data_IF_107385638581
#
_entry.id   IF_107385638581
#
_cell.length_a   1.000
_cell.length_b   1.000
_cell.length_c   1.000
_cell.angle_alpha   90.00
_cell.angle_beta   90.00
_cell.angle_gamma   90.00
#
_symmetry.space_group_name_H-M   'P 1'
#
loop_
_entity.id
_entity.type
_entity.pdbx_description
1 polymer ?
#
# COMPACT_ATOMS: atom_id res chain seq x y z
N UNK A 1 3.86 -7.79 -3.20
CA UNK A 1 2.33 -7.16 -3.09
C UNK A 1 1.52 -7.48 -4.28
N UNK A 2 0.29 -7.40 -4.42
CA UNK A 2 -1.10 -7.57 -5.34
C UNK A 2 -0.72 -5.92 -6.31
N UNK A 3 -0.71 -4.98 -5.14
CA UNK A 3 -0.95 -3.81 -5.35
C UNK A 3 0.17 -2.99 -4.72
N UNK A 4 0.71 -1.65 -5.11
CA UNK A 4 1.03 -0.60 -4.64
C UNK A 4 0.50 0.50 -3.92
N UNK A 5 0.61 1.38 -3.02
CA UNK A 5 -0.04 2.84 -2.31
C UNK A 5 0.60 3.73 -2.73
N UNK A 6 0.44 4.68 -3.46
CA UNK A 6 1.52 5.89 -4.26
C UNK A 6 0.41 7.24 -4.42
N UNK A 7 1.23 8.39 -4.39
CA UNK A 7 0.70 9.16 -4.61
C UNK A 7 0.09 9.91 -6.17
N UNK A 8 -1.21 10.23 -6.08
CA UNK A 8 -2.09 10.21 -7.02
C UNK A 8 -2.10 12.04 -7.37
N UNK A 9 -1.89 12.72 -6.11
CA UNK A 9 -1.65 13.79 -6.20
C UNK A 9 -0.66 14.16 -5.54
N UNK A 10 -0.51 15.65 -4.83
CA UNK A 10 0.32 16.35 -4.16
C UNK A 10 0.26 15.76 -2.57
N UNK A 11 -1.23 15.52 -2.31
CA UNK A 11 -1.40 15.48 -0.81
C UNK A 11 -2.48 14.18 -0.87
N UNK A 12 -3.58 13.82 -1.79
CA UNK A 12 -4.02 11.70 -1.95
C UNK A 12 -2.96 11.11 -2.64
N UNK A 13 -3.34 9.84 -2.28
CA UNK A 13 -2.93 9.04 -2.51
C UNK A 13 -3.92 7.49 -3.13
N UNK A 14 -3.85 6.63 -4.00
CA UNK A 14 -3.85 5.86 -4.51
C UNK A 14 -3.74 4.41 -4.59
N UNK A 15 -4.50 3.03 -4.82
CA UNK A 15 -3.84 1.88 -5.14
C UNK A 15 -3.48 2.16 -6.88
N UNK A 16 -2.05 1.38 -7.22
CA UNK A 16 -1.72 1.07 -8.28
C UNK A 16 -1.73 -0.09 -8.71
N UNK A 17 -2.30 -0.56 -9.60
CA UNK A 17 -1.99 -2.13 -10.11
C UNK A 17 -2.98 -2.79 -10.61
N UNK A 18 -2.70 -3.82 -12.08
CA UNK A 18 -3.93 -4.16 -12.37
C UNK A 18 -4.35 -5.55 -11.76
N UNK A 19 -4.78 -6.17 -12.36
CA UNK A 19 -5.63 -7.88 -11.73
C UNK A 19 -4.31 -9.41 -11.84
N UNK A 20 -4.17 -8.57 -13.01
CA UNK A 20 -3.15 -9.63 -13.74
C UNK A 20 -1.72 -9.39 -13.22
N UNK A 21 -1.20 -8.35 -12.72
CA UNK A 21 0.18 -8.14 -12.05
C UNK A 21 0.35 -8.30 -10.51
N UNK A 22 1.55 -8.25 -9.96
CA UNK A 22 1.96 -8.26 -8.67
C UNK A 22 3.68 -7.51 -8.73
N UNK A 23 4.13 -7.05 -7.43
CA UNK A 23 5.20 -6.09 -7.40
C UNK A 23 5.82 -6.86 -6.48
N UNK A 24 7.68 -7.08 -6.95
CA UNK A 24 8.24 -7.15 -5.60
C UNK A 24 9.21 -5.38 -5.75
N UNK A 25 8.90 -5.30 -4.02
CA UNK A 25 9.35 -4.04 -3.75
C UNK A 25 10.45 -4.38 -2.95
N UNK A 26 12.18 -3.94 -3.67
CA UNK A 26 13.72 -4.32 -2.90
C UNK A 26 13.92 -2.71 -2.30
N UNK A 27 14.25 -2.94 -0.59
CA UNK A 27 14.64 -1.38 -0.50
C UNK A 27 16.25 -1.76 -0.40
N UNK A 28 17.23 -1.20 -1.09
CA UNK A 28 18.65 -0.89 -1.52
C UNK A 28 19.45 -0.18 -0.87
N UNK A 29 20.14 -0.10 -0.23
CA UNK A 29 21.72 0.89 0.51
C UNK A 29 22.69 0.24 -0.12
N UNK A 30 23.05 1.18 -1.04
CA UNK A 30 24.55 0.68 -1.60
C UNK A 30 25.59 1.42 -0.08
N UNK A 31 27.20 0.68 0.05
CA UNK A 31 27.31 1.22 1.46
C UNK A 31 28.60 2.34 0.96
N UNK A 32 28.66 2.60 -0.69
CA UNK A 32 29.46 4.09 -1.18
C UNK A 32 28.86 4.00 -2.40
N UNK A 33 29.49 5.32 -2.77
CA UNK A 33 28.72 6.10 -4.00
C UNK A 33 29.00 5.23 -5.22
N UNK A 34 30.20 4.04 -5.38
CA UNK A 34 30.21 3.10 -6.20
C UNK A 34 29.09 1.90 -6.13
N UNK A 35 28.10 1.84 -5.63
CA UNK A 35 27.14 0.95 -6.06
C UNK A 35 26.18 0.76 -7.25
N UNK A 36 26.08 -0.76 -6.88
CA UNK A 36 25.36 -1.02 -8.24
C UNK A 36 24.34 0.42 -9.26
N UNK A 37 24.18 0.53 -10.30
CA UNK A 37 23.55 1.41 -11.07
C UNK A 37 22.01 0.50 -11.16
N UNK A 38 20.73 1.67 -10.97
CA UNK A 38 19.85 0.83 -10.96
C UNK A 38 19.09 -0.14 -12.47
N UNK A 39 19.99 -0.31 -13.62
CA UNK A 39 19.57 -0.88 -14.37
C UNK A 39 20.65 -2.23 -14.24
N UNK A 40 21.34 -2.20 -13.33
CA UNK A 40 22.16 -3.62 -12.98
C UNK A 40 22.11 -4.45 -11.88
N UNK A 41 20.55 -3.95 -11.22
CA UNK A 41 20.03 -4.98 -10.49
C UNK A 41 18.50 -5.81 -11.54
N UNK A 42 18.63 -7.10 -10.93
CA UNK A 42 17.67 -7.87 -11.85
C UNK A 42 16.96 -8.59 -10.68
N UNK A 43 16.03 -9.09 -11.00
CA UNK A 43 14.77 -10.28 -10.06
C UNK A 43 14.61 -10.80 -11.24
N UNK A 44 15.25 -12.00 -10.75
CA UNK A 44 15.52 -13.68 -11.24
C UNK A 44 14.32 -14.58 -10.79
N UNK A 45 13.26 -14.78 -11.96
CA UNK A 45 12.59 -15.80 -11.52
C UNK A 45 11.84 -16.85 -11.99
N UNK A 46 12.53 -18.21 -11.56
CA UNK A 46 12.91 -19.08 -12.16
C UNK A 46 13.99 -19.06 -13.73
N UNK A 47 13.46 -18.84 -14.32
CA UNK A 47 14.10 -18.72 -15.81
C UNK A 47 14.13 -17.31 -16.59
N UNK A 48 13.36 -16.35 -16.05
CA UNK A 48 12.87 -15.48 -16.42
C UNK A 48 13.92 -14.09 -15.60
N UNK A 49 14.00 -13.14 -16.39
CA UNK A 49 14.82 -12.22 -15.86
C UNK A 49 14.31 -10.83 -16.02
N UNK A 50 13.90 -10.41 -14.81
CA UNK A 50 12.94 -9.09 -14.75
C UNK A 50 13.84 -8.00 -14.41
N UNK A 51 13.59 -6.68 -14.85
CA UNK A 51 14.41 -5.38 -15.15
C UNK A 51 13.67 -4.57 -14.03
N UNK A 52 14.23 -3.37 -12.72
CA UNK A 52 13.45 -2.76 -12.34
C UNK A 52 12.67 -1.60 -13.28
N UNK A 53 11.33 -1.46 -12.72
CA UNK A 53 10.73 -0.61 -13.42
C UNK A 53 10.64 1.32 -12.62
N UNK A 54 11.17 2.14 -13.67
CA UNK A 54 11.36 3.44 -13.54
C UNK A 54 10.35 4.32 -12.92
N UNK A 55 9.21 3.89 -13.46
CA UNK A 55 7.93 4.86 -13.07
C UNK A 55 6.92 3.43 -12.62
N UNK A 56 6.13 3.87 -11.47
CA UNK A 56 5.27 3.15 -11.29
C UNK A 56 3.79 3.93 -12.08
N UNK A 57 3.61 3.51 -13.16
CA UNK A 57 2.18 4.01 -13.65
C UNK A 57 0.73 4.92 -12.61
N UNK A 58 0.50 5.62 -12.99
CA UNK A 58 -0.02 6.60 -12.06
C UNK A 58 0.60 7.45 -10.46
N UNK A 59 1.39 6.98 -10.22
CA UNK A 59 2.25 7.79 -9.31
C UNK A 59 2.93 9.02 -9.70
N UNK A 60 2.78 9.88 -8.76
CA UNK A 60 3.31 11.18 -9.15
C UNK A 60 4.38 11.10 -8.52
N UNK A 61 5.70 11.87 -9.37
CA UNK A 61 6.98 11.81 -9.41
C UNK A 61 7.56 10.20 -8.82
N UNK A 62 6.85 9.07 -9.07
CA UNK A 62 7.68 7.57 -9.02
C UNK A 62 7.36 8.10 -7.04
N UNK A 63 6.87 7.83 -6.50
CA UNK A 63 6.71 7.79 -4.92
C UNK A 63 5.57 7.33 -4.44
N UNK A 64 6.08 5.67 -3.76
CA UNK A 64 5.16 4.91 -2.67
C UNK A 64 4.37 5.48 -1.68
N UNK A 65 3.92 5.59 -1.17
CA UNK A 65 3.36 5.41 0.27
C UNK A 65 3.25 4.32 0.98
N UNK A 66 3.61 4.20 2.48
CA UNK A 66 4.15 5.57 3.37
C UNK A 66 5.41 5.58 3.40
N UNK A 67 5.71 5.21 2.32
CA UNK A 67 7.68 5.32 1.82
C UNK A 67 8.15 6.86 2.10
N UNK A 68 8.99 7.25 2.95
CA UNK A 68 10.41 8.13 3.15
C UNK A 68 11.07 7.60 1.99
N UNK A 69 11.75 7.04 2.13
CA UNK A 69 12.72 6.65 0.92
C UNK A 69 12.04 6.82 -0.51
N UNK A 70 13.24 7.34 -1.61
CA UNK A 70 12.88 7.86 -3.09
C UNK A 70 12.72 6.41 -3.28
N UNK A 71 13.16 6.23 -5.09
CA UNK A 71 13.48 5.40 -6.21
C UNK A 71 14.80 5.19 -6.26
N UNK A 72 15.49 4.25 -6.01
CA UNK A 72 16.63 3.79 -5.64
C UNK A 72 17.96 4.65 -6.73
N UNK A 73 18.67 5.87 -6.35
CA UNK A 73 19.82 6.24 -7.61
C UNK A 73 21.11 5.41 -7.05
N UNK A 74 21.54 5.56 -8.23
CA UNK A 74 23.03 4.80 -8.15
C UNK A 74 24.06 5.56 -6.88
N UNK A 75 24.73 4.57 -5.72
CA UNK A 75 25.21 4.89 -4.33
C UNK A 75 24.52 5.53 -3.64
N UNK A 76 23.09 4.98 -3.38
CA UNK A 76 22.18 5.90 -2.76
C UNK A 76 21.68 4.55 -1.75
N UNK A 77 20.57 5.03 -0.95
CA UNK A 77 19.85 4.49 -0.67
C UNK A 77 17.79 4.46 -1.11
N UNK A 78 17.37 3.27 -1.13
CA UNK A 78 16.12 3.61 -2.11
C UNK A 78 15.86 2.44 -2.67
N UNK A 79 14.19 2.67 -2.76
CA UNK A 79 13.39 1.10 -3.26
C UNK A 79 14.07 0.70 -5.10
N UNK A 80 13.65 -0.55 -5.03
CA UNK A 80 13.51 -0.78 -7.15
C UNK A 80 12.30 -1.67 -6.40
N UNK A 81 11.51 -1.41 -7.71
CA UNK A 81 9.92 -2.24 -7.93
C UNK A 81 10.10 -2.86 -8.96
N UNK A 82 9.76 -4.18 -9.06
CA UNK A 82 9.80 -5.39 -10.23
C UNK A 82 8.14 -5.31 -10.46
N UNK A 83 7.69 -5.23 -11.65
CA UNK A 83 6.53 -6.06 -12.13
C UNK A 83 6.22 -7.08 -12.30
N UNK A 84 5.79 -7.78 -11.89
CA UNK A 84 5.20 -9.55 -12.71
C UNK A 84 4.12 -9.87 -12.90
N UNK A 85 3.43 -10.92 -13.56
CA UNK A 85 2.38 -11.50 -13.87
C UNK A 85 1.69 -11.89 -12.73
N UNK A 86 0.51 -12.03 -12.37
CA UNK A 86 -0.07 -12.39 -11.15
C UNK A 86 -1.32 -13.18 -12.07
N UNK A 87 -0.88 -14.99 -11.61
CA UNK A 87 0.04 -15.12 -11.03
C UNK A 87 1.55 -15.63 -11.28
N UNK A 88 2.66 -15.37 -10.76
CA UNK A 88 4.20 -15.94 -11.36
C UNK A 88 4.23 -17.12 -11.34
N UNK A 89 4.74 -18.05 -12.11
CA UNK A 89 4.41 -19.45 -12.30
C UNK A 89 6.12 -19.89 -12.01
N UNK A 90 6.62 -19.73 -10.93
CA UNK A 90 8.48 -19.75 -10.47
C UNK A 90 8.35 -20.64 -9.55
N UNK A 91 9.32 -21.35 -9.26
CA UNK A 91 10.13 -22.32 -8.15
C UNK A 91 10.68 -21.11 -7.14
N UNK A 92 11.44 -20.06 -7.93
CA UNK A 92 12.50 -19.32 -6.76
C UNK A 92 12.06 -17.99 -7.11
N UNK A 93 12.82 -16.79 -6.47
CA UNK A 93 12.72 -15.52 -6.55
C UNK A 93 14.29 -14.75 -6.18
N UNK A 94 15.00 -14.41 -6.75
CA UNK A 94 16.35 -13.79 -6.17
C UNK A 94 16.52 -12.73 -6.97
N UNK A 95 16.99 -11.26 -6.44
CA UNK A 95 17.16 -10.38 -6.26
C UNK A 95 19.01 -10.21 -6.51
N UNK A 96 19.37 -9.73 -7.80
CA UNK A 96 20.69 -10.35 -8.19
C UNK A 96 21.39 -9.11 -8.62
N UNK A 97 22.87 -8.74 -8.27
CA UNK A 97 23.34 -7.21 -8.91
C UNK A 97 24.97 -7.63 -9.13
N UNK A 98 25.51 -6.53 -9.50
CA UNK A 98 27.42 -6.85 -9.58
C UNK A 98 27.31 -7.33 -8.21
N UNK A 99 28.21 -8.63 -7.88
CA UNK A 99 28.61 -8.70 -6.91
C UNK A 99 28.14 -9.24 -5.68
N UNK A 100 26.59 -9.47 -5.93
CA UNK A 100 26.28 -9.95 -5.05
C UNK A 100 24.15 -10.71 -5.45
N UNK A 101 23.75 -11.42 -4.67
CA UNK A 101 22.53 -11.78 -4.29
C UNK A 101 21.67 -11.97 -3.38
N UNK A 102 20.35 -11.69 -3.77
CA UNK A 102 19.73 -12.29 -2.28
C UNK A 102 18.55 -13.13 -2.70
N UNK A 103 18.25 -13.96 -2.24
CA UNK A 103 17.24 -15.31 -2.28
C UNK A 103 16.31 -15.07 -1.66
N UNK A 104 14.94 -14.93 -2.04
CA UNK A 104 13.95 -15.01 -1.40
C UNK A 104 13.38 -15.65 -0.67
N UNK A 105 12.88 -16.05 0.35
CA UNK A 105 12.26 -17.41 1.08
C UNK A 105 10.85 -18.04 0.54
N UNK A 106 10.58 -18.87 0.71
CA UNK A 106 9.32 -20.02 -0.04
C UNK A 106 8.26 -19.08 0.43
N UNK A 107 8.04 -18.63 1.75
CA UNK A 107 6.52 -17.82 2.29
C UNK A 107 6.45 -16.94 0.30
N UNK A 108 7.70 -15.95 0.22
CA UNK A 108 7.36 -14.99 -0.41
C UNK A 108 7.02 -15.74 -2.08
N UNK A 109 7.82 -16.48 -2.17
CA UNK A 109 7.69 -17.38 -3.45
C UNK A 109 6.47 -18.19 -3.75
N UNK A 110 5.99 -18.64 -2.33
CA UNK A 110 4.55 -19.27 -2.35
C UNK A 110 3.56 -18.14 -2.36
N UNK A 111 3.92 -16.46 -1.97
CA UNK A 111 2.51 -15.97 -2.08
C UNK A 111 2.71 -15.37 -3.48
N UNK A 112 3.57 -15.11 -4.48
CA UNK A 112 3.90 -15.03 -5.77
C UNK A 112 3.18 -16.10 -6.94
N UNK A 113 3.08 -17.30 -5.99
CA UNK A 113 2.53 -18.54 -6.84
C UNK A 113 1.04 -17.89 -6.88
N UNK A 114 0.21 -17.68 -6.13
CA UNK A 114 -1.23 -17.46 -5.92
C UNK A 114 -2.04 -16.41 -6.81
N UNK A 115 -2.75 -17.30 -7.46
CA UNK A 115 -3.95 -16.75 -8.29
C UNK A 115 -4.42 -15.26 -7.74
N UNK A 116 -4.95 -14.25 -8.54
CA UNK A 116 -5.60 -13.11 -7.92
C UNK A 116 -7.06 -13.56 -7.25
N UNK A 117 -7.06 -13.05 -6.02
CA UNK A 117 -8.36 -12.87 -5.12
C UNK A 117 -9.04 -11.91 -5.96
N UNK A 118 -10.50 -12.28 -5.06
CA UNK A 118 -11.69 -11.34 -5.58
C UNK A 118 -12.05 -10.27 -3.99
N UNK A 119 -12.19 -9.21 -3.70
CA UNK A 119 -12.46 -8.44 -2.32
C UNK A 119 -13.72 -7.80 -3.18
N UNK A 120 -14.77 -7.69 -2.17
CA UNK A 120 -15.85 -7.00 -1.80
C UNK A 120 -15.63 -6.34 -0.36
N UNK A 121 -15.68 -5.21 -0.29
CA UNK A 121 -15.68 -4.52 0.95
C UNK A 121 -17.23 -4.12 1.62
N UNK A 122 -17.48 -4.42 2.14
CA UNK A 122 -19.09 -4.53 2.71
C UNK A 122 -19.32 -3.11 3.77
N UNK A 123 -18.38 -2.36 4.63
CA UNK A 123 -18.80 -1.01 4.81
C UNK A 123 -17.08 -0.24 5.48
N UNK A 124 -16.78 0.85 6.02
CA UNK A 124 -16.30 1.18 6.61
C UNK A 124 -16.98 2.17 7.81
N UNK A 125 -16.39 2.16 8.69
CA UNK A 125 -16.86 3.19 9.79
C UNK A 125 -15.75 3.99 10.25
N UNK A 126 -16.32 5.14 10.97
CA UNK A 126 -14.96 5.96 11.87
C UNK A 126 -15.99 6.65 12.89
N UNK A 127 -15.50 6.40 14.21
CA UNK A 127 -15.99 6.05 15.43
C UNK A 127 -14.39 7.22 16.45
N UNK A 128 -15.25 7.78 17.09
CA UNK A 128 -14.52 8.36 18.32
C UNK A 128 -14.40 7.82 19.61
N UNK A 129 -13.58 7.41 19.79
CA UNK A 129 -12.58 6.86 20.99
C UNK A 129 -12.43 7.48 22.39
N UNK A 130 -13.07 6.95 23.35
CA UNK A 130 -12.99 7.23 24.30
C UNK A 130 -13.51 8.60 24.85
N UNK A 131 -12.33 9.51 25.61
CA UNK A 131 -12.64 10.52 26.11
C UNK A 131 -12.40 11.53 25.57
N UNK A 132 -11.39 11.62 24.36
CA UNK A 132 -10.47 12.61 23.56
C UNK A 132 -11.39 12.68 22.23
N UNK A 133 -11.64 13.63 22.18
CA UNK A 133 -12.37 13.80 20.80
C UNK A 133 -11.19 13.80 20.15
N UNK A 134 -10.31 13.63 19.74
CA UNK A 134 -9.16 13.44 18.77
C UNK A 134 -9.27 12.59 18.26
N UNK A 135 -9.23 10.92 19.52
CA UNK A 135 -8.90 9.68 18.47
C UNK A 135 -10.33 9.04 17.87
N UNK A 136 -9.83 8.81 16.77
CA UNK A 136 -11.12 8.42 15.59
C UNK A 136 -10.08 7.03 15.31
N UNK A 137 -11.12 5.78 15.37
CA UNK A 137 -10.75 4.95 14.85
C UNK A 137 -11.41 4.39 13.50
N UNK A 138 -10.72 4.12 12.78
CA UNK A 138 -11.12 3.58 11.28
C UNK A 138 -10.96 2.23 11.33
N UNK A 139 -12.64 2.03 10.69
CA UNK A 139 -12.86 0.18 10.74
C UNK A 139 -13.50 -0.31 9.04
N UNK A 140 -12.66 -1.23 8.82
CA UNK A 140 -12.93 -1.27 7.40
C UNK A 140 -13.15 -3.03 7.41
N UNK A 141 -14.04 -3.72 6.85
CA UNK A 141 -14.79 -4.90 6.51
C UNK A 141 -14.73 -5.22 5.18
N UNK A 142 -13.66 -6.51 5.51
CA UNK A 142 -13.41 -6.81 3.66
C UNK A 142 -13.60 -8.21 3.27
N UNK A 143 -14.59 -8.67 2.52
CA UNK A 143 -14.50 -9.97 2.30
C UNK A 143 -14.20 -10.33 1.35
N UNK A 144 -13.01 -11.61 1.13
CA UNK A 144 -12.62 -12.51 -0.01
C UNK A 144 -13.60 -13.37 -0.50
N UNK A 145 -13.99 -13.15 -1.81
CA UNK A 145 -15.41 -13.85 -2.51
C UNK A 145 -14.75 -14.72 -3.36
N UNK A 146 -13.39 -15.34 -3.38
CA UNK A 146 -12.62 -16.07 -4.18
C UNK A 146 -12.17 -17.45 -3.24
N UNK A 147 -12.16 -18.32 -3.75
CA UNK A 147 -11.50 -19.48 -3.35
C UNK A 147 -9.92 -19.96 -2.83
N UNK A 148 -9.22 -18.68 -2.85
CA UNK A 148 -8.04 -18.40 -2.44
C UNK A 148 -7.39 -17.27 -1.20
N UNK A 149 -7.08 -17.71 -0.89
CA UNK A 149 -6.60 -16.32 -0.02
C UNK A 149 -6.10 -15.46 -0.50
N UNK A 150 -6.19 -14.08 0.28
CA UNK A 150 -5.21 -13.14 -0.84
C UNK A 150 -4.71 -11.82 0.01
N UNK A 151 -3.95 -11.22 -0.03
CA UNK A 151 -3.81 -9.53 0.65
C UNK A 151 -4.69 -8.83 -0.40
N UNK A 152 -5.91 -8.15 0.26
CA UNK A 152 -5.88 -6.37 0.26
C UNK A 152 -5.75 -5.50 -0.03
N UNK A 153 -5.45 -4.08 -0.65
CA UNK A 153 -4.79 -3.15 -0.62
C UNK A 153 -6.14 -2.00 -0.50
N UNK A 154 -5.25 -1.12 0.57
CA UNK A 154 -6.18 -0.02 -0.20
C UNK A 154 -5.16 1.47 0.12
N UNK A 155 -5.70 2.41 -0.21
CA UNK A 155 -5.18 3.56 -0.02
C UNK A 155 -6.25 4.71 1.24
N UNK A 156 -5.74 5.03 2.16
CA UNK A 156 -6.57 5.59 3.13
C UNK A 156 -6.19 6.96 3.06
N UNK A 157 -7.10 7.84 2.14
CA UNK A 157 -6.69 9.42 3.19
C UNK A 157 -8.12 10.01 3.87
N UNK A 158 -7.89 11.15 4.25
CA UNK A 158 -8.54 12.27 5.10
C UNK A 158 -8.54 13.16 4.32
N UNK A 159 -10.28 13.84 4.47
CA UNK A 159 -10.40 15.34 3.88
C UNK A 159 -10.78 15.79 5.55
N UNK A 160 -10.38 16.95 5.48
CA UNK A 160 -10.74 17.93 6.86
C UNK A 160 -10.38 16.88 8.16
N UNK A 161 -10.28 17.71 9.42
CA UNK A 161 -10.61 19.14 9.69
C UNK A 161 -8.84 19.75 9.09
N UNK A 162 -8.92 21.14 8.86
CA UNK A 162 -7.65 21.89 8.57
C UNK A 162 -6.61 21.37 7.49
N UNK A 163 -6.90 20.14 6.84
CA UNK A 163 -6.37 19.56 5.34
C UNK A 163 -6.90 19.79 4.24
N UNK A 164 -7.24 19.89 3.25
CA UNK A 164 -7.49 19.46 2.17
C UNK A 164 -8.08 18.17 1.67
N UNK A 165 -6.50 17.46 2.12
CA UNK A 165 -6.32 15.88 1.83
C UNK A 165 -4.94 15.99 2.22
N UNK A 166 -5.03 14.51 3.39
CA UNK A 166 -3.92 13.79 3.34
C UNK A 166 -3.73 12.09 3.46
N UNK A 167 -2.99 11.78 3.09
CA UNK A 167 -2.85 10.42 3.42
C UNK A 167 -2.58 9.71 4.90
N UNK A 168 -3.58 9.36 5.32
CA UNK A 168 -3.28 8.78 6.60
C UNK A 168 -2.53 7.22 6.96
N UNK A 169 -3.11 6.24 5.59
CA UNK A 169 -2.60 4.74 5.52
C UNK A 169 -2.66 4.32 4.65
N UNK A 170 -1.45 3.05 4.16
CA UNK A 170 -1.68 2.20 3.56
C UNK A 170 -1.90 0.41 3.64
N UNK A 171 -3.25 0.48 4.06
CA UNK A 171 -4.01 -0.48 4.21
C UNK A 171 -3.51 -1.42 3.37
N UNK A 172 -3.22 -2.85 4.17
CA UNK A 172 -2.94 -4.16 4.07
C UNK A 172 -3.42 -5.54 5.07
N UNK A 173 -4.31 -6.04 4.53
CA UNK A 173 -4.90 -6.98 4.96
C UNK A 173 -4.88 -8.17 4.24
N UNK A 174 -4.42 -9.43 4.79
CA UNK A 174 -4.67 -10.79 4.49
C UNK A 174 -6.03 -11.47 4.93
N UNK A 175 -6.27 -11.63 3.61
CA UNK A 175 -7.99 -12.12 3.85
C UNK A 175 -8.22 -13.43 3.30
N UNK A 176 -8.65 -14.55 4.31
CA UNK A 176 -8.43 -16.05 3.81
C UNK A 176 -9.93 -16.25 2.93
N UNK A 177 -9.67 -17.48 1.96
CA UNK A 177 -10.61 -17.45 1.21
C UNK A 177 -11.56 -17.77 1.50
N UNK A 178 -12.99 -17.07 1.28
CA UNK A 178 -14.41 -17.08 1.23
C UNK A 178 -14.74 -16.92 2.74
N UNK A 179 -13.88 -15.83 3.34
CA UNK A 179 -13.86 -15.41 4.92
C UNK A 179 -14.19 -13.87 4.48
N UNK A 180 -14.22 -13.23 5.76
CA UNK A 180 -14.30 -11.85 5.89
C UNK A 180 -13.89 -11.72 7.12
N UNK A 181 -12.35 -10.48 6.52
CA UNK A 181 -11.80 -9.60 7.83
C UNK A 181 -12.21 -8.45 8.20
N UNK A 182 -11.38 -7.91 9.22
CA UNK A 182 -11.62 -6.32 9.79
C UNK A 182 -10.10 -5.75 9.68
N UNK A 183 -10.03 -4.63 9.00
CA UNK A 183 -9.07 -3.94 9.71
C UNK A 183 -9.34 -3.03 10.31
N UNK A 184 -8.65 -1.90 11.37
CA UNK A 184 -8.63 -1.52 12.30
C UNK A 184 -7.73 -0.13 12.29
N UNK A 185 -7.65 1.00 12.45
CA UNK A 185 -6.51 1.64 12.93
C UNK A 185 -7.33 3.00 13.93
N UNK A 186 -6.48 2.95 14.98
CA UNK A 186 -7.10 4.42 15.79
C UNK A 186 -5.69 5.93 15.19
N UNK A 187 -6.12 7.10 14.59
CA UNK A 187 -5.79 8.37 14.22
C UNK A 187 -5.98 9.32 15.44
N UNK A 188 -4.75 10.06 15.77
CA UNK A 188 -4.77 11.27 17.10
C UNK A 188 -5.13 12.26 15.84
N UNK A 189 -6.47 12.73 15.51
CA UNK A 189 -6.87 14.17 14.85
C UNK A 189 -6.24 15.67 15.75
N UNK A 190 -6.46 16.58 15.25
CA UNK A 190 -5.90 17.66 15.50
C UNK A 190 -7.43 18.21 15.89
N UNK A 191 -7.95 19.04 16.94
CA UNK A 191 -8.87 19.61 17.51
C UNK A 191 -9.29 20.54 16.78
N UNK A 192 -10.76 20.68 15.88
CA UNK A 192 -10.91 21.86 15.21
C UNK A 192 -11.28 23.05 16.77
N UNK A 193 -10.84 24.29 15.79
CA UNK A 193 -11.29 25.70 16.90
C UNK A 193 -12.82 25.54 16.77
N UNK A 194 -13.74 26.60 17.86
CA UNK A 194 -14.59 26.35 18.05
C UNK A 194 -15.86 26.71 16.39
N UNK A 195 -14.76 27.85 15.71
CA UNK A 195 -15.66 27.95 14.51
C UNK A 195 -15.02 27.20 13.14
N UNK A 196 -14.42 26.03 13.35
CA UNK A 196 -14.50 25.61 12.13
C UNK A 196 -15.04 24.58 11.55
N UNK A 197 -14.58 23.74 10.26
CA UNK A 197 -15.29 22.44 10.29
C UNK A 197 -14.39 21.34 10.98
N UNK A 198 -15.73 20.90 11.55
CA UNK A 198 -15.39 19.44 12.36
C UNK A 198 -15.32 18.28 11.84
N UNK A 199 -15.65 17.74 10.87
CA UNK A 199 -15.73 16.91 10.03
C UNK A 199 -14.58 16.38 9.58
N UNK A 200 -14.41 15.21 9.65
CA UNK A 200 -12.99 14.49 9.00
C UNK A 200 -13.67 13.17 8.34
N UNK A 201 -13.14 13.10 7.06
CA UNK A 201 -13.76 12.31 6.21
C UNK A 201 -12.35 11.73 5.61
N UNK A 202 -12.90 10.65 5.64
CA UNK A 202 -12.13 9.29 5.32
C UNK A 202 -12.27 8.79 4.15
N UNK A 203 -11.22 8.58 2.93
CA UNK A 203 -11.61 8.16 2.03
C UNK A 203 -10.87 7.25 1.54
N UNK A 204 -11.15 5.50 1.55
CA UNK A 204 -10.69 4.78 0.62
C UNK A 204 -10.55 4.27 -0.03
N UNK A 205 -9.36 4.34 -1.22
CA UNK A 205 -9.54 3.91 -2.81
C UNK A 205 -9.12 2.41 -2.76
N UNK A 206 -9.27 1.69 -3.10
CA UNK A 206 -8.87 0.26 -3.83
C UNK A 206 -8.80 -0.12 -5.11
N UNK A 207 -8.34 -1.20 -6.17
CA UNK A 207 -8.67 -1.13 -7.66
C UNK A 207 -10.02 -0.98 -7.64
N UNK A 208 -10.69 -1.88 -6.77
CA UNK A 208 -12.04 -2.14 -7.48
C UNK A 208 -13.12 -0.81 -7.66
N UNK A 209 -13.05 -0.12 -6.46
CA UNK A 209 -13.88 0.77 -5.75
C UNK A 209 -13.40 2.23 -5.05
N UNK A 210 -14.10 2.89 -4.39
CA UNK A 210 -14.25 3.47 -3.41
C UNK A 210 -15.01 3.70 -2.47
N UNK A 211 -14.88 4.26 -1.20
CA UNK A 211 -15.69 4.06 -0.29
C UNK A 211 -15.34 5.60 1.09
N UNK A 212 -16.31 5.95 1.23
CA UNK A 212 -15.86 7.21 1.97
C UNK A 212 -16.79 6.96 3.41
N UNK A 213 -16.26 7.30 4.24
CA UNK A 213 -17.04 7.80 5.34
C UNK A 213 -16.47 9.40 6.58
N UNK A 214 -17.36 9.59 7.65
CA UNK A 214 -17.37 10.71 7.88
C UNK A 214 -17.25 10.67 9.79
N UNK A 215 -16.68 10.99 10.28
CA UNK A 215 -16.90 11.84 11.91
C UNK A 215 -16.98 12.86 12.10
N UNK A 216 -18.10 13.49 12.78
CA UNK A 216 -18.11 15.16 13.70
C UNK A 216 -17.42 14.77 14.88
N UNK A 217 -16.12 15.63 14.59
CA UNK A 217 -15.30 15.48 16.14
C UNK A 217 -15.92 16.08 17.28
N UNK A 218 -17.06 16.91 16.95
CA UNK A 218 -17.73 16.92 18.18
C UNK A 218 -19.37 16.84 18.52
N UNK A 219 -19.59 16.12 18.20
CA UNK A 219 -20.85 14.91 18.53
C UNK A 219 -20.34 14.23 19.70
N UNK A 220 -18.83 14.18 20.09
CA UNK A 220 -18.41 13.30 21.63
C UNK A 220 -18.45 14.19 23.06
N UNK A 221 -19.40 16.10 22.75
CA UNK A 221 -19.15 16.88 23.41
C UNK A 221 -20.30 16.69 24.35
N UNK A 222 -21.20 15.26 23.99
CA UNK A 222 -22.59 15.60 24.78
C UNK A 222 -22.50 14.72 25.94
#
# INVERSE_FOLDING_TARGET
>A
MPELVAFDSPDSTSTVGTRDEQFVVATVSAADESGPRYSEFELVTGDDVVQPITAVENSRAHRLWPRNDGPYTMGGVGYLVFRLPKPTDTASVALEWPGGSYEHDSDTVSKLRRPPAEFVVHGMSAEQQGDRLTDVTVTIEVENTSSVAGTFVGALDRVGPYVAYTPEEAVGLEVPAEETATWSHTFELPLPAEDEYSIATFALDWRAGRLETNVDLREGER
#
